data_IF_250257649504
#
_entry.id   IF_250257649504
#
_cell.length_a   1.000
_cell.length_b   1.000
_cell.length_c   1.000
_cell.angle_alpha   90.00
_cell.angle_beta   90.00
_cell.angle_gamma   90.00
#
_symmetry.space_group_name_H-M   'P 1'
#
loop_
_entity.id
_entity.type
_entity.pdbx_description
1 polymer ?
#
# COMPACT_ATOMS: atom_id res chain seq x y z
N UNK A 1 -31.68 -5.46 -38.01
CA UNK A 1 -31.73 -4.11 -37.27
C UNK A 1 -31.45 -4.85 -36.15
N UNK A 2 -31.39 -5.65 -35.19
CA UNK A 2 -32.07 -6.10 -34.14
C UNK A 2 -30.47 -7.05 -32.89
N UNK A 3 -29.38 -7.07 -33.57
CA UNK A 3 -28.05 -7.32 -33.09
C UNK A 3 -27.58 -6.22 -32.47
N UNK A 4 -27.94 -5.38 -33.20
CA UNK A 4 -26.86 -3.88 -32.89
C UNK A 4 -27.68 -3.13 -31.37
N UNK A 5 -28.73 -2.86 -31.26
CA UNK A 5 -29.28 -2.20 -30.65
C UNK A 5 -28.97 -3.23 -29.03
N UNK A 6 -29.36 -4.66 -29.12
CA UNK A 6 -28.56 -5.21 -27.87
C UNK A 6 -27.48 -5.42 -27.19
N UNK A 7 -26.45 -4.51 -28.44
CA UNK A 7 -24.91 -4.56 -28.03
C UNK A 7 -25.21 -3.51 -27.09
N UNK A 8 -25.46 -2.33 -27.78
CA UNK A 8 -25.99 -1.55 -27.12
C UNK A 8 -26.54 -1.24 -25.79
N UNK A 9 -27.41 -1.67 -25.60
CA UNK A 9 -28.08 -1.65 -24.04
C UNK A 9 -27.17 -2.72 -23.41
N UNK A 10 -26.36 -3.45 -23.31
CA UNK A 10 -25.53 -4.34 -22.99
C UNK A 10 -24.44 -3.62 -22.45
N UNK A 11 -23.61 -2.57 -23.52
CA UNK A 11 -22.59 -1.86 -22.74
C UNK A 11 -22.80 -0.35 -22.15
N UNK A 12 -24.30 -0.28 -22.08
CA UNK A 12 -24.95 0.78 -21.25
C UNK A 12 -25.16 0.59 -20.06
N UNK A 13 -25.38 -0.42 -19.59
CA UNK A 13 -25.83 -1.45 -18.25
C UNK A 13 -24.49 -1.30 -17.83
N UNK A 14 -23.30 -2.13 -18.48
CA UNK A 14 -21.83 -2.45 -17.69
C UNK A 14 -21.73 -0.98 -17.59
N UNK A 15 -21.69 0.17 -17.98
CA UNK A 15 -21.14 1.25 -18.07
C UNK A 15 -21.74 1.86 -16.61
N UNK A 16 -22.94 1.65 -16.24
CA UNK A 16 -23.87 2.38 -15.51
C UNK A 16 -23.13 1.60 -14.16
N UNK A 17 -23.42 0.52 -14.03
CA UNK A 17 -22.78 -0.42 -12.58
C UNK A 17 -21.42 -0.18 -12.21
N UNK A 18 -20.64 0.29 -13.54
CA UNK A 18 -19.20 0.29 -13.31
C UNK A 18 -19.39 2.20 -12.36
N UNK A 19 -20.20 2.98 -13.26
CA UNK A 19 -20.33 4.24 -12.54
C UNK A 19 -20.60 4.19 -10.61
N UNK A 20 -22.03 3.19 -10.90
CA UNK A 20 -22.19 3.28 -9.38
C UNK A 20 -21.25 2.88 -8.79
N UNK A 21 -20.29 1.28 -8.99
CA UNK A 21 -19.47 1.06 -8.31
C UNK A 21 -18.68 1.87 -7.48
N UNK A 22 -18.08 3.17 -8.45
CA UNK A 22 -17.11 4.49 -8.36
C UNK A 22 -17.53 5.25 -7.55
N UNK A 23 -19.15 5.89 -7.71
CA UNK A 23 -19.41 6.56 -7.20
C UNK A 23 -19.96 6.13 -5.49
N UNK A 24 -20.06 4.96 -5.23
CA UNK A 24 -19.77 3.70 -3.85
C UNK A 24 -18.85 3.59 -3.13
N UNK A 25 -17.72 3.80 -4.12
CA UNK A 25 -15.95 3.48 -3.71
C UNK A 25 -16.35 4.85 -3.41
N UNK A 26 -16.15 5.91 -4.07
CA UNK A 26 -15.90 7.47 -3.74
C UNK A 26 -16.46 8.29 -2.51
N UNK A 27 -17.54 7.60 -2.12
CA UNK A 27 -18.54 7.78 -0.79
C UNK A 27 -18.08 7.36 0.20
N UNK A 28 -17.90 6.14 0.28
CA UNK A 28 -17.10 5.27 1.30
C UNK A 28 -15.66 5.78 2.04
N UNK A 29 -14.54 6.38 1.42
CA UNK A 29 -13.45 7.05 1.51
C UNK A 29 -13.57 7.97 2.17
N UNK A 30 -13.83 8.70 3.45
CA UNK A 30 -13.43 9.61 3.92
C UNK A 30 -11.70 9.61 4.99
N UNK A 31 -11.51 8.72 4.92
CA UNK A 31 -10.10 8.92 5.18
C UNK A 31 -9.31 7.74 4.53
N UNK A 32 -7.74 7.95 4.50
CA UNK A 32 -6.72 7.13 3.97
C UNK A 32 -6.87 5.55 5.40
N UNK A 33 -7.42 5.57 6.31
CA UNK A 33 -7.54 4.51 6.75
C UNK A 33 -8.63 3.39 6.16
N UNK A 34 -9.23 4.24 5.28
CA UNK A 34 -10.48 3.26 4.93
C UNK A 34 -10.18 2.63 2.87
N UNK A 35 -9.01 2.94 2.60
CA UNK A 35 -8.15 2.40 1.47
C UNK A 35 -8.03 1.16 1.82
N UNK A 36 -8.46 0.44 0.56
CA UNK A 36 -7.94 -0.95 0.54
C UNK A 36 -6.27 -1.36 0.72
N UNK A 37 -6.00 -2.63 1.28
CA UNK A 37 -4.83 -2.77 1.88
C UNK A 37 -3.57 -2.59 0.74
N UNK A 38 -4.05 -2.97 -0.48
CA UNK A 38 -3.88 -3.90 -1.57
C UNK A 38 -3.06 -2.13 -2.65
N UNK A 39 -3.55 -0.88 -1.78
CA UNK A 39 -2.93 0.29 -2.39
C UNK A 39 -1.95 0.64 -1.57
N UNK A 40 -1.90 0.02 -0.41
CA UNK A 40 -0.72 0.33 0.38
C UNK A 40 0.56 -0.30 0.02
N UNK A 41 0.19 -2.12 0.17
CA UNK A 41 1.18 -2.80 -0.43
C UNK A 41 1.79 -2.38 -1.89
N UNK A 42 1.34 -1.68 -2.95
CA UNK A 42 1.49 -1.13 -3.97
C UNK A 42 2.40 0.05 -3.86
N UNK A 43 1.81 1.29 -2.80
CA UNK A 43 2.31 2.07 -2.16
C UNK A 43 3.77 1.89 -1.71
N UNK A 44 3.79 0.77 -0.93
CA UNK A 44 5.25 0.15 -0.17
C UNK A 44 6.54 -0.13 -0.95
N UNK A 45 5.51 -0.46 -2.53
CA UNK A 45 6.76 -1.51 -3.21
C UNK A 45 7.88 0.21 -3.97
N UNK A 46 7.37 0.80 -3.62
CA UNK A 46 8.20 2.14 -4.37
C UNK A 46 9.12 2.85 -3.37
N UNK A 47 9.13 2.74 -2.04
CA UNK A 47 9.45 2.77 -0.43
C UNK A 47 10.78 1.87 -0.16
N UNK A 48 11.44 2.33 0.76
CA UNK A 48 12.59 2.34 1.67
C UNK A 48 11.50 1.65 2.41
N UNK A 49 12.61 0.15 2.88
CA UNK A 49 11.51 -0.44 4.05
C UNK A 49 11.61 0.32 5.62
N UNK A 50 12.76 1.15 5.42
CA UNK A 50 13.10 1.68 7.13
C UNK A 50 12.01 2.83 6.92
N UNK A 51 12.20 3.10 5.23
CA UNK A 51 10.96 4.47 5.63
C UNK A 51 9.87 4.30 5.47
N UNK A 52 9.09 3.23 5.45
CA UNK A 52 7.50 2.83 5.22
C UNK A 52 7.47 2.37 6.63
N UNK A 53 8.32 1.26 7.81
CA UNK A 53 8.22 1.44 9.54
C UNK A 53 8.37 2.78 10.11
N UNK A 54 9.55 3.79 9.59
CA UNK A 54 9.32 5.38 10.28
C UNK A 54 7.86 5.65 10.24
N UNK A 55 7.56 5.83 8.71
CA UNK A 55 6.00 6.33 8.38
C UNK A 55 5.05 6.13 9.18
N UNK A 56 4.53 4.75 9.12
CA UNK A 56 3.61 4.07 9.40
C UNK A 56 3.37 3.26 10.84
N UNK A 57 4.69 3.15 11.22
CA UNK A 57 4.59 1.96 12.61
C UNK A 57 3.94 2.75 13.98
N UNK A 58 3.77 3.80 14.20
CA UNK A 58 3.25 5.00 15.02
C UNK A 58 1.86 5.52 14.47
N UNK A 59 1.59 5.32 13.50
CA UNK A 59 -0.02 5.61 13.01
C UNK A 59 -1.15 5.26 13.77
N UNK A 60 -1.09 4.40 13.81
CA UNK A 60 -2.44 3.09 14.60
C UNK A 60 -2.67 1.99 14.01
N UNK A 61 -3.36 0.88 14.98
CA UNK A 61 -3.62 -0.67 15.22
C UNK A 61 -3.51 -0.98 13.82
N UNK A 62 -4.22 -0.36 12.43
CA UNK A 62 -4.57 -0.96 11.20
C UNK A 62 -3.25 -0.69 10.80
N UNK A 63 -2.42 -0.06 10.62
CA UNK A 63 -1.27 -0.11 10.07
C UNK A 63 -0.39 -0.57 10.46
N UNK A 64 -0.30 -0.51 11.89
CA UNK A 64 0.21 -1.85 12.87
C UNK A 64 0.59 -3.52 11.97
N UNK A 65 -0.76 -3.63 12.01
CA UNK A 65 -1.11 -5.15 11.51
C UNK A 65 -0.77 -4.92 10.17
N UNK A 66 -0.74 -3.73 9.36
CA UNK A 66 0.07 -4.48 8.09
C UNK A 66 1.07 -4.36 8.00
N UNK A 67 1.47 -3.60 9.09
CA UNK A 67 3.27 -3.61 9.01
C UNK A 67 3.79 -5.16 9.37
N UNK A 68 3.01 -5.56 10.19
CA UNK A 68 2.72 -6.98 11.07
C UNK A 68 2.75 -8.09 10.31
N UNK A 69 2.02 -8.05 9.16
CA UNK A 69 1.88 -8.76 7.95
C UNK A 69 2.49 -9.22 7.51
N UNK A 70 2.27 -10.93 7.35
CA UNK A 70 4.02 -12.14 6.86
C UNK A 70 3.74 -11.59 5.19
N UNK A 71 2.59 -11.04 4.59
CA UNK A 71 2.73 -10.59 3.12
C UNK A 71 3.56 -9.16 3.02
N UNK A 72 3.91 -8.61 4.00
CA UNK A 72 5.23 -7.79 3.99
C UNK A 72 6.00 -7.97 3.67
N UNK A 73 6.67 -7.79 2.40
CA UNK A 73 8.45 -7.82 2.64
C UNK A 73 9.02 -6.01 2.10
N UNK A 74 10.17 -6.28 2.92
CA UNK A 74 10.95 -4.89 2.70
C UNK A 74 12.18 -4.91 1.51
N UNK A 75 12.20 -3.60 1.01
CA UNK A 75 13.31 -3.51 0.15
C UNK A 75 14.06 -2.80 0.94
N UNK A 76 15.06 -3.12 0.98
CA UNK A 76 16.53 -2.25 1.71
C UNK A 76 17.23 -1.53 0.87
N UNK A 77 17.63 0.05 1.56
CA UNK A 77 18.39 0.78 0.38
C UNK A 77 19.68 1.25 1.21
N UNK A 78 20.80 0.82 1.24
CA UNK A 78 21.49 1.31 2.14
C UNK A 78 22.55 2.50 1.19
N UNK A 79 21.59 3.64 2.29
CA UNK A 79 22.57 5.13 1.76
C UNK A 79 23.33 4.79 3.10
N UNK A 80 24.70 4.66 2.90
CA UNK A 80 25.70 4.83 3.31
C UNK A 80 26.30 6.28 4.66
N UNK A 81 25.32 7.24 3.57
CA UNK A 81 25.83 8.97 3.89
C UNK A 81 25.02 9.20 4.27
N UNK A 82 23.72 8.96 4.68
CA UNK A 82 22.89 9.70 5.10
C UNK A 82 21.86 9.72 6.69
N UNK A 83 22.27 9.29 7.24
CA UNK A 83 21.92 8.84 8.30
C UNK A 83 22.88 9.52 9.65
N UNK A 84 22.43 10.09 10.44
CA UNK A 84 22.82 11.77 11.59
C UNK A 84 22.96 9.82 12.43
N UNK A 85 23.54 10.15 13.32
CA UNK A 85 24.26 8.97 14.31
C UNK A 85 22.95 8.45 15.17
N UNK A 86 22.21 9.27 15.57
CA UNK A 86 20.77 8.84 15.76
C UNK A 86 19.88 7.91 15.57
N UNK A 87 19.77 8.20 14.00
CA UNK A 87 18.68 7.45 12.75
C UNK A 87 20.01 6.31 12.84
N UNK A 88 20.97 6.25 12.71
CA UNK A 88 21.82 4.71 12.71
C UNK A 88 21.53 3.79 13.71
N UNK A 89 21.42 4.12 14.53
CA UNK A 89 20.73 3.18 15.66
C UNK A 89 19.27 2.67 15.29
N UNK A 90 18.27 3.66 15.25
CA UNK A 90 17.16 3.00 15.02
C UNK A 90 16.96 1.88 13.78
N UNK A 91 17.59 2.53 12.63
CA UNK A 91 18.05 1.50 11.83
C UNK A 91 18.45 0.26 11.44
N UNK A 92 19.33 0.32 12.55
CA UNK A 92 20.03 -1.11 12.94
C UNK A 92 19.53 -2.00 13.85
N UNK A 93 18.60 -1.64 14.34
CA UNK A 93 17.43 -2.03 15.42
C UNK A 93 16.52 -2.63 14.00
N UNK A 94 15.95 -1.54 13.82
CA UNK A 94 14.48 -1.83 12.59
C UNK A 94 15.28 -3.58 11.74
N UNK A 95 16.44 -3.33 11.15
CA UNK A 95 16.90 -4.25 10.14
C UNK A 95 17.12 -5.78 11.12
N UNK A 96 17.21 -5.07 12.28
CA UNK A 96 17.24 -6.90 12.98
C UNK A 96 16.47 -7.05 13.85
N UNK A 97 14.93 -6.81 13.78
CA UNK A 97 13.86 -6.63 14.18
C UNK A 97 13.12 -7.66 12.97
N UNK A 98 13.13 -7.32 11.78
CA UNK A 98 12.65 -6.78 10.74
C UNK A 98 13.21 -7.88 9.70
N UNK A 99 14.35 -8.80 9.93
CA UNK A 99 15.16 -8.95 9.01
C UNK A 99 15.14 -10.49 8.79
N UNK A 100 13.53 -11.01 8.79
CA UNK A 100 12.71 -12.23 8.56
C UNK A 100 12.17 -11.78 7.06
N UNK A 101 11.68 -10.36 7.26
CA UNK A 101 10.56 -10.02 6.43
C UNK A 101 11.59 -9.00 5.08
N UNK A 102 13.42 -8.79 5.02
CA UNK A 102 14.24 -8.43 3.98
C UNK A 102 14.05 -9.07 3.12
N UNK A 103 13.72 -9.17 2.03
CA UNK A 103 13.77 -9.29 0.59
C UNK A 103 14.50 -9.02 -0.03
N UNK A 104 15.02 -8.13 -0.23
CA UNK A 104 16.23 -6.98 -1.18
C UNK A 104 17.13 -6.45 -0.36
N UNK A 105 18.06 -5.92 -0.53
CA UNK A 105 19.17 -4.90 -0.26
C UNK A 105 19.87 -4.78 -0.96
N UNK A 106 19.61 -3.69 -1.96
CA UNK A 106 20.27 -2.33 -2.84
C UNK A 106 21.24 -1.34 -2.35
#
# INVERSE_FOLDING_TARGET
MNQIKRKLSFNQSSKDEIKKLRNEFDRSITSIENLPMEFFYELFDYLDGYAIYKAFSNLNYRFQQLLNSPSLLFKIQIHHSKYKEGHRNNYKQFLRMNMHKIFSIK
#
